data_IF_954403524760
#
_entry.id   IF_954403524760
#
_cell.length_a   1.000
_cell.length_b   1.000
_cell.length_c   1.000
_cell.angle_alpha   90.00
_cell.angle_beta   90.00
_cell.angle_gamma   90.00
#
_symmetry.space_group_name_H-M   'P 1'
#
loop_
_entity.id
_entity.type
_entity.pdbx_description
1 polymer ?
#
# COMPACT_ATOMS: atom_id res chain seq x y z
N UNK A 1 47.13 26.24 24.58
CA UNK A 1 46.53 25.35 25.52
C UNK A 1 45.19 25.17 25.08
N UNK A 2 45.45 24.17 23.78
CA UNK A 2 43.77 24.89 22.92
C UNK A 2 42.73 23.95 23.70
N UNK A 3 41.80 24.56 24.08
CA UNK A 3 40.86 23.56 24.58
C UNK A 3 39.88 23.14 23.90
N UNK A 4 39.22 21.88 23.22
CA UNK A 4 38.83 21.47 22.73
C UNK A 4 37.09 21.28 23.05
N UNK A 5 36.56 22.38 22.36
CA UNK A 5 35.21 22.72 23.02
C UNK A 5 34.23 22.68 21.99
N UNK A 6 33.82 21.72 20.88
CA UNK A 6 32.78 21.36 20.03
C UNK A 6 32.99 19.76 19.85
N UNK A 7 32.78 18.85 20.55
CA UNK A 7 32.17 17.56 20.58
C UNK A 7 30.49 17.58 20.39
N UNK A 8 29.70 18.52 20.68
CA UNK A 8 28.15 18.66 21.33
C UNK A 8 27.10 18.13 20.17
N UNK A 9 27.52 18.08 18.43
CA UNK A 9 26.64 18.16 17.36
C UNK A 9 26.82 16.47 17.01
N UNK A 10 26.67 16.05 17.77
CA UNK A 10 26.57 14.18 17.43
C UNK A 10 25.23 13.92 18.19
N UNK A 11 24.21 14.44 18.69
CA UNK A 11 23.60 14.20 19.31
C UNK A 11 22.11 14.11 18.78
N UNK A 12 21.86 13.37 17.56
CA UNK A 12 20.68 13.05 16.52
C UNK A 12 20.89 11.53 15.97
N UNK A 13 21.82 10.57 16.63
CA UNK A 13 22.27 9.06 16.69
C UNK A 13 21.69 8.77 17.24
N UNK A 14 20.44 8.26 16.75
CA UNK A 14 19.79 7.05 17.85
C UNK A 14 21.27 6.14 18.17
N UNK A 15 21.55 5.98 19.35
CA UNK A 15 22.89 5.01 19.38
C UNK A 15 21.71 4.12 19.17
N UNK A 16 22.47 2.77 18.20
CA UNK A 16 22.51 1.19 17.82
C UNK A 16 22.63 1.02 19.69
N UNK A 17 21.64 0.97 20.75
CA UNK A 17 22.03 0.19 21.61
C UNK A 17 21.57 -1.43 20.83
N UNK A 18 22.67 -2.35 22.04
CA UNK A 18 22.93 -3.47 21.43
C UNK A 18 21.94 -4.50 22.19
N UNK A 19 20.54 -4.93 20.31
CA UNK A 19 20.03 -5.36 21.38
C UNK A 19 19.63 -6.77 21.33
N UNK A 20 21.27 -7.26 20.58
CA UNK A 20 21.38 -8.82 20.73
C UNK A 20 21.13 -9.41 21.54
N UNK A 21 20.82 -9.42 22.85
CA UNK A 21 20.75 -9.72 24.10
C UNK A 21 19.08 -10.04 24.80
N UNK A 22 18.76 -9.13 24.30
CA UNK A 22 16.99 -9.09 24.90
C UNK A 22 16.16 -8.56 23.38
N UNK A 23 14.89 -9.45 23.39
CA UNK A 23 13.96 -9.13 22.03
C UNK A 23 13.39 -7.86 22.98
N UNK A 24 13.24 -7.78 24.13
CA UNK A 24 12.37 -6.49 25.04
C UNK A 24 12.62 -5.26 24.53
N UNK A 25 14.74 -5.54 24.24
CA UNK A 25 15.76 -3.90 23.47
C UNK A 25 14.90 -4.01 22.63
N UNK A 26 15.28 -4.88 21.50
CA UNK A 26 14.95 -4.52 20.54
C UNK A 26 13.42 -4.19 19.94
N UNK A 27 12.15 -4.49 20.90
CA UNK A 27 10.72 -3.38 20.88
C UNK A 27 10.75 -2.37 21.22
N UNK A 28 11.71 -1.91 22.32
CA UNK A 28 11.72 -0.52 22.31
C UNK A 28 12.72 0.39 21.69
N UNK A 29 13.55 -0.22 21.14
CA UNK A 29 14.28 0.81 19.82
C UNK A 29 13.24 0.78 18.95
N UNK A 30 12.66 -0.11 18.00
CA UNK A 30 11.66 -0.26 17.29
C UNK A 30 10.48 0.60 17.67
N UNK A 31 10.44 0.70 18.97
CA UNK A 31 9.18 1.86 19.51
C UNK A 31 9.76 3.34 19.50
N UNK A 32 10.80 3.47 20.08
CA UNK A 32 11.83 4.67 19.62
C UNK A 32 11.45 5.22 18.35
N UNK A 33 12.24 3.97 17.28
CA UNK A 33 12.37 4.26 15.76
C UNK A 33 10.90 4.54 15.29
N UNK A 34 9.93 4.19 16.10
CA UNK A 34 8.77 4.69 15.11
C UNK A 34 8.40 3.67 14.11
N UNK A 35 8.75 2.30 14.03
CA UNK A 35 8.49 1.04 13.90
C UNK A 35 6.92 0.26 14.16
N UNK A 36 6.85 0.48 15.05
CA UNK A 36 5.69 -0.32 15.96
C UNK A 36 4.79 1.31 16.93
N UNK A 37 3.42 1.44 16.12
CA UNK A 37 2.45 1.90 16.65
C UNK A 37 2.23 1.38 18.29
N UNK A 38 2.32 2.64 19.02
CA UNK A 38 0.81 2.08 20.32
C UNK A 38 -0.41 2.32 20.06
N UNK A 39 -0.77 0.84 20.31
CA UNK A 39 -1.65 0.15 19.94
C UNK A 39 -2.73 1.60 20.24
N UNK A 40 -3.05 2.46 21.17
CA UNK A 40 -3.49 3.61 21.72
C UNK A 40 -3.77 4.89 20.49
N UNK A 41 -2.79 4.81 19.54
CA UNK A 41 -2.56 6.07 18.45
C UNK A 41 -3.48 5.15 17.38
N UNK A 42 -4.18 4.11 17.22
CA UNK A 42 -4.90 3.57 16.04
C UNK A 42 -6.34 4.41 16.38
N UNK A 43 -5.81 5.67 15.62
CA UNK A 43 -6.73 6.37 14.95
C UNK A 43 -8.04 5.61 13.84
N UNK A 44 -9.14 4.99 14.54
CA UNK A 44 -9.96 4.24 14.43
C UNK A 44 -9.78 4.35 12.55
N UNK A 45 -9.58 3.82 12.23
CA UNK A 45 -9.95 3.37 10.34
C UNK A 45 -11.19 3.73 10.35
N UNK A 46 -10.97 4.65 9.38
CA UNK A 46 -12.77 5.98 9.13
C UNK A 46 -13.53 4.53 9.29
N UNK A 47 -14.16 3.96 10.28
CA UNK A 47 -15.71 3.01 10.34
C UNK A 47 -16.23 3.24 9.46
N UNK A 48 -15.99 3.03 8.09
CA UNK A 48 -16.89 3.41 7.01
C UNK A 48 -18.23 2.88 7.35
N UNK A 49 -19.04 3.57 7.83
CA UNK A 49 -20.05 3.16 8.48
C UNK A 49 -21.02 3.15 6.63
N UNK A 50 -20.75 1.52 6.52
CA UNK A 50 -21.84 1.05 5.78
C UNK A 50 -22.83 1.17 6.60
N UNK A 51 -23.52 2.63 6.29
CA UNK A 51 -24.91 2.81 6.48
C UNK A 51 -25.99 1.65 6.80
N UNK A 52 -26.59 1.89 8.09
CA UNK A 52 -27.58 0.70 7.81
C UNK A 52 -28.90 1.37 6.43
N UNK A 53 -27.91 1.28 5.45
CA UNK A 53 -28.80 1.67 4.49
C UNK A 53 -29.75 0.43 4.56
N UNK A 54 -30.97 0.13 4.77
CA UNK A 54 -32.28 -0.55 4.97
C UNK A 54 -31.77 -1.64 3.54
N UNK A 55 -31.48 -2.35 4.07
CA UNK A 55 -31.69 -3.65 3.23
C UNK A 55 -32.40 -3.53 1.79
N UNK A 56 -31.56 -2.94 0.83
CA UNK A 56 -32.41 -2.30 -0.03
C UNK A 56 -32.68 -3.80 -1.10
N UNK A 57 -34.45 -3.89 -0.88
CA UNK A 57 -35.13 -5.43 -2.12
C UNK A 57 -34.28 -4.69 -3.11
N UNK A 58 -33.14 -5.39 -3.57
CA UNK A 58 -32.56 -5.26 -4.70
C UNK A 58 -33.42 -6.18 -5.03
N UNK A 59 -34.50 -6.32 -6.09
CA UNK A 59 -35.47 -7.09 -6.93
C UNK A 59 -34.17 -7.59 -8.15
N UNK A 60 -33.89 -8.81 -7.96
CA UNK A 60 -32.60 -9.70 -9.16
C UNK A 60 -33.61 -9.39 -10.60
N UNK A 61 -33.47 -8.39 -11.09
CA UNK A 61 -33.61 -8.77 -12.45
C UNK A 61 -32.61 -9.50 -13.15
N UNK A 62 -33.19 -10.33 -13.33
CA UNK A 62 -32.40 -11.09 -14.47
C UNK A 62 -32.30 -10.59 -15.75
N UNK A 63 -31.46 -9.80 -16.29
CA UNK A 63 -30.86 -9.24 -17.65
C UNK A 63 -30.58 -10.25 -18.18
N UNK A 64 -31.66 -11.28 -19.18
CA UNK A 64 -31.44 -12.08 -20.13
C UNK A 64 -30.99 -10.91 -21.26
N UNK A 65 -29.60 -11.07 -21.50
CA UNK A 65 -28.64 -10.71 -22.48
C UNK A 65 -29.24 -11.24 -23.80
N UNK A 66 -30.51 -10.79 -24.67
CA UNK A 66 -30.83 -11.42 -25.95
C UNK A 66 -29.99 -10.91 -26.84
N UNK A 67 -28.74 -11.82 -27.08
CA UNK A 67 -27.89 -11.55 -28.09
C UNK A 67 -28.65 -11.93 -29.40
N UNK A 68 -28.91 -11.60 -30.23
CA UNK A 68 -29.52 -10.66 -30.76
C UNK A 68 -28.85 -11.66 -32.18
N UNK A 69 -28.80 -13.35 -32.20
CA UNK A 69 -28.08 -14.01 -32.87
C UNK A 69 -29.27 -14.75 -33.98
N UNK A 70 -29.12 -14.68 -34.86
CA UNK A 70 -29.96 -15.04 -35.97
C UNK A 70 -30.91 -16.62 -36.08
N UNK A 71 -31.94 -16.14 -35.56
CA UNK A 71 -33.48 -17.11 -35.97
C UNK A 71 -32.25 -18.85 -37.17
N UNK A 72 -32.18 -19.35 -36.03
CA UNK A 72 -32.66 -20.97 -36.36
C UNK A 72 -32.32 -21.43 -35.14
N UNK A 73 -33.13 -23.05 -35.66
CA UNK A 73 -33.16 -24.16 -34.70
C UNK A 73 -34.06 -24.13 -33.21
N UNK A 74 -35.63 -24.29 -33.35
CA UNK A 74 -36.31 -25.31 -32.87
C UNK A 74 -35.38 -26.43 -32.08
N UNK A 75 -35.94 -26.31 -30.54
CA UNK A 75 -36.18 -27.44 -29.68
C UNK A 75 -35.11 -27.45 -28.58
N UNK A 76 -35.18 -26.63 -27.73
CA UNK A 76 -34.39 -27.11 -26.36
C UNK A 76 -35.04 -26.49 -25.53
N UNK A 77 -36.43 -27.11 -24.96
CA UNK A 77 -36.66 -27.00 -23.56
C UNK A 77 -36.14 -27.19 -22.06
N UNK A 78 -35.33 -26.81 -22.57
CA UNK A 78 -34.53 -26.32 -21.13
C UNK A 78 -35.03 -25.30 -20.03
N UNK A 79 -36.04 -25.85 -19.52
CA UNK A 79 -37.04 -25.06 -18.47
C UNK A 79 -36.00 -25.82 -16.99
N UNK A 80 -35.17 -24.52 -16.93
CA UNK A 80 -34.89 -25.12 -15.55
C UNK A 80 -36.31 -25.30 -14.10
N UNK A 81 -35.91 -27.03 -13.87
CA UNK A 81 -36.64 -26.56 -12.90
C UNK A 81 -36.98 -26.13 -11.81
N UNK A 82 -37.96 -25.87 -10.44
CA UNK A 82 -38.07 -24.64 -9.64
C UNK A 82 -37.06 -25.27 -8.92
N UNK A 83 -36.30 -26.34 -8.36
CA UNK A 83 -35.00 -26.41 -7.65
C UNK A 83 -34.07 -25.81 -7.85
N UNK A 84 -33.70 -25.38 -8.93
CA UNK A 84 -32.30 -24.38 -9.33
C UNK A 84 -32.42 -22.94 -8.83
N UNK A 85 -33.50 -22.62 -8.35
CA UNK A 85 -33.40 -21.30 -7.02
C UNK A 85 -33.55 -21.61 -5.98
N UNK A 86 -33.30 -22.79 -5.23
CA UNK A 86 -32.84 -22.64 -3.98
C UNK A 86 -32.02 -21.87 -3.27
N UNK A 87 -32.62 -21.19 -3.02
CA UNK A 87 -31.56 -19.51 -2.46
C UNK A 87 -31.43 -20.50 -0.53
N UNK A 88 -30.18 -21.13 -0.59
CA UNK A 88 -30.03 -21.80 1.17
C UNK A 88 -29.73 -20.36 1.77
N UNK A 89 -30.64 -19.91 2.78
CA UNK A 89 -30.48 -18.83 4.01
C UNK A 89 -29.38 -19.61 4.79
N UNK A 90 -27.61 -18.98 4.49
CA UNK A 90 -26.88 -19.21 5.23
C UNK A 90 -27.01 -18.41 6.97
N UNK A 91 -27.70 -18.80 7.86
CA UNK A 91 -28.14 -18.14 8.82
C UNK A 91 -26.19 -18.04 9.95
N UNK A 92 -26.04 -17.14 9.47
CA UNK A 92 -24.69 -16.81 10.48
C UNK A 92 -25.15 -17.53 12.02
N UNK A 93 -24.14 -18.27 12.88
CA UNK A 93 -24.15 -18.23 14.21
C UNK A 93 -24.71 -17.07 15.04
N UNK A 94 -24.95 -16.72 15.64
CA UNK A 94 -25.32 -15.29 16.82
C UNK A 94 -24.01 -14.57 17.15
N UNK A 95 -23.04 -15.27 17.70
CA UNK A 95 -21.92 -14.82 18.53
C UNK A 95 -20.82 -14.79 16.83
N UNK A 96 -20.97 -14.64 15.96
CA UNK A 96 -19.73 -14.40 14.65
C UNK A 96 -19.73 -13.10 14.78
N UNK A 97 -18.70 -12.83 14.27
CA UNK A 97 -17.82 -11.29 14.73
C UNK A 97 -16.89 -11.22 13.58
N UNK A 98 -17.26 -11.50 12.63
CA UNK A 98 -15.87 -11.64 11.68
C UNK A 98 -15.32 -9.96 11.32
N UNK A 99 -14.05 -10.08 11.48
CA UNK A 99 -13.38 -8.67 11.36
C UNK A 99 -12.77 -8.48 9.77
N UNK A 100 -13.52 -8.30 9.00
CA UNK A 100 -13.28 -8.27 7.20
C UNK A 100 -12.46 -6.74 7.14
N UNK A 101 -11.32 -6.68 6.67
CA UNK A 101 -10.38 -5.97 5.70
C UNK A 101 -10.39 -6.31 4.49
N UNK A 102 -10.16 -5.05 3.65
CA UNK A 102 -10.43 -4.83 2.43
C UNK A 102 -9.33 -4.65 1.38
N UNK A 103 -8.29 -5.18 1.31
CA UNK A 103 -6.88 -4.56 0.79
C UNK A 103 -7.24 -5.01 -0.15
N UNK A 104 -6.78 -4.02 -1.24
CA UNK A 104 -6.55 -4.34 -2.67
C UNK A 104 -5.13 -4.35 -3.24
N UNK A 105 -4.72 -5.78 -3.76
CA UNK A 105 -3.46 -5.65 -4.15
C UNK A 105 -3.35 -5.64 -6.11
N UNK A 106 -2.38 -5.30 -6.22
CA UNK A 106 -1.78 -5.02 -7.84
C UNK A 106 -1.06 -6.48 -8.19
N UNK A 107 -1.09 -6.88 -9.53
CA UNK A 107 -0.23 -8.01 -10.08
C UNK A 107 0.94 -8.21 -9.60
N UNK A 108 1.76 -7.21 -9.08
CA UNK A 108 3.43 -7.51 -8.32
C UNK A 108 2.71 -7.80 -7.13
N UNK A 109 2.20 -8.18 -6.23
CA UNK A 109 1.57 -8.44 -4.69
C UNK A 109 1.79 -7.25 -4.38
N UNK A 110 1.53 -5.64 -4.46
CA UNK A 110 1.72 -4.30 -3.93
C UNK A 110 0.43 -4.11 -3.56
N UNK A 111 0.24 -3.58 -2.24
CA UNK A 111 -0.94 -3.30 -1.84
C UNK A 111 -1.01 -1.59 -2.23
N UNK A 112 -2.63 -1.24 -2.62
CA UNK A 112 -2.40 -0.04 -3.53
C UNK A 112 -3.20 0.45 -2.18
N UNK A 113 -1.82 1.71 -1.56
CA UNK A 113 -2.36 2.19 -0.39
C UNK A 113 -3.54 3.47 -0.54
N UNK A 114 -3.61 3.70 -1.87
CA UNK A 114 -4.90 5.22 -2.72
C UNK A 114 -5.87 4.21 -3.06
N UNK A 115 -7.26 4.61 -2.81
CA UNK A 115 -8.33 4.32 -3.50
C UNK A 115 -8.58 4.36 -4.67
N UNK A 116 -7.88 5.43 -5.02
CA UNK A 116 -7.88 6.11 -6.88
C UNK A 116 -6.99 4.72 -7.49
N UNK A 117 -5.59 4.18 -6.67
CA UNK A 117 -5.33 3.48 -7.73
C UNK A 117 -5.72 2.17 -7.66
N UNK A 118 -6.65 2.01 -6.65
CA UNK A 118 -7.30 0.29 -6.32
C UNK A 118 -8.69 0.29 -7.24
N UNK A 119 -9.15 1.55 -7.68
CA UNK A 119 -10.58 2.21 -8.49
C UNK A 119 -9.81 1.64 -9.75
N UNK A 120 -8.77 2.58 -10.46
CA UNK A 120 -8.73 2.53 -11.40
C UNK A 120 -8.09 1.37 -12.18
N UNK A 121 -6.87 0.24 -11.44
CA UNK A 121 -6.75 -0.76 -11.38
C UNK A 121 -8.27 -1.51 -11.88
N UNK A 122 -9.10 -1.54 -10.65
CA UNK A 122 -10.02 -2.75 -11.16
C UNK A 122 -10.98 -2.08 -12.48
N UNK A 123 -10.77 -0.80 -12.81
CA UNK A 123 -11.33 -0.44 -13.89
C UNK A 123 -10.54 -0.90 -15.14
N UNK A 124 -9.13 -0.72 -15.25
CA UNK A 124 -8.20 -1.27 -16.63
C UNK A 124 -8.48 -2.71 -16.59
N UNK A 125 -8.57 -3.74 -15.71
CA UNK A 125 -9.09 -5.39 -15.30
C UNK A 125 -10.22 -4.96 -16.20
N UNK A 126 -11.40 -4.22 -15.95
CA UNK A 126 -12.88 -4.69 -16.22
C UNK A 126 -12.99 -4.28 -17.50
N UNK A 127 -12.64 -3.05 -17.80
CA UNK A 127 -12.66 -2.06 -19.23
C UNK A 127 -11.53 -3.25 -20.21
N UNK A 128 -10.74 -3.67 -19.91
CA UNK A 128 -9.24 -3.79 -21.00
C UNK A 128 -9.08 -2.55 -21.25
N UNK A 129 -8.85 -0.99 -21.21
CA UNK A 129 -8.58 -0.24 -21.56
C UNK A 129 -6.98 0.72 -21.03
N UNK A 130 -6.39 -0.19 -20.67
CA UNK A 130 -4.96 -0.03 -20.33
C UNK A 130 -4.71 1.58 -20.59
N UNK A 131 -3.68 2.28 -19.57
CA UNK A 131 -3.35 3.59 -20.21
C UNK A 131 -2.30 3.73 -20.60
N UNK A 132 -2.00 4.55 -22.53
CA UNK A 132 -0.98 4.27 -23.11
C UNK A 132 0.58 4.39 -22.42
N UNK A 133 1.10 3.50 -23.34
CA UNK A 133 3.01 3.31 -22.79
C UNK A 133 3.70 4.57 -22.23
N UNK A 134 3.53 5.62 -22.99
CA UNK A 134 4.33 6.47 -21.86
C UNK A 134 4.09 6.73 -20.50
N UNK A 135 2.68 6.65 -20.49
CA UNK A 135 2.05 6.80 -18.64
C UNK A 135 2.71 5.77 -18.08
N UNK A 136 2.16 4.34 -18.55
CA UNK A 136 2.85 2.93 -17.95
C UNK A 136 4.39 3.21 -17.60
N UNK A 137 5.26 3.53 -18.54
CA UNK A 137 6.56 3.84 -18.16
C UNK A 137 7.01 5.12 -17.23
N UNK A 138 6.27 5.63 -17.23
CA UNK A 138 6.67 6.79 -16.59
C UNK A 138 6.54 6.54 -14.90
N UNK A 139 4.90 5.81 -14.51
CA UNK A 139 4.92 5.01 -13.18
C UNK A 139 5.20 4.07 -13.21
N UNK A 140 5.73 3.57 -14.17
CA UNK A 140 7.28 2.74 -13.60
C UNK A 140 8.47 2.61 -13.21
N UNK A 141 8.90 4.03 -13.66
CA UNK A 141 10.18 4.77 -13.38
C UNK A 141 9.84 5.49 -11.66
N UNK A 142 8.87 5.54 -11.00
CA UNK A 142 8.92 6.18 -10.72
C UNK A 142 8.58 5.05 -9.19
N UNK A 143 7.99 4.13 -9.59
CA UNK A 143 7.88 2.51 -8.33
C UNK A 143 9.38 2.12 -8.60
N UNK A 144 10.14 2.09 -9.43
CA UNK A 144 10.94 1.73 -9.38
C UNK A 144 12.49 2.64 -8.51
N UNK A 145 12.41 3.50 -8.67
CA UNK A 145 12.71 5.06 -7.54
C UNK A 145 12.64 4.98 -6.78
N UNK A 146 11.02 4.67 -5.98
CA UNK A 146 10.55 4.42 -4.73
C UNK A 146 11.48 3.02 -4.21
N UNK A 147 11.02 1.70 -5.33
CA UNK A 147 11.95 0.56 -4.26
C UNK A 147 13.24 0.64 -4.28
N UNK A 148 13.80 1.39 -4.57
CA UNK A 148 15.27 1.72 -4.69
C UNK A 148 15.91 2.35 -3.11
N UNK A 149 14.85 3.63 -3.15
CA UNK A 149 14.74 4.16 -1.97
C UNK A 149 14.28 3.49 -0.80
N UNK A 150 13.73 2.85 -0.79
CA UNK A 150 13.14 1.69 0.72
C UNK A 150 14.27 1.13 0.37
N UNK A 151 15.04 0.33 -0.25
CA UNK A 151 16.03 -0.27 -0.25
C UNK A 151 17.42 -0.27 0.01
N UNK A 152 17.65 1.29 -0.40
CA UNK A 152 18.78 2.09 -0.10
C UNK A 152 18.75 2.03 1.50
N UNK A 153 20.10 1.43 2.67
CA UNK A 153 20.73 1.82 3.30
C UNK A 153 20.68 3.48 3.42
N UNK A 154 20.98 3.82 4.82
CA UNK A 154 21.27 5.81 4.94
C UNK A 154 22.36 5.85 4.25
N UNK A 155 23.48 4.90 3.67
CA UNK A 155 24.49 4.83 3.45
C UNK A 155 24.38 5.58 1.28
N UNK A 156 23.16 4.66 1.07
CA UNK A 156 23.60 4.72 -0.56
C UNK A 156 22.30 6.11 -1.27
N UNK A 157 22.45 6.48 -0.23
CA UNK A 157 21.61 8.02 -0.70
C UNK A 157 22.98 9.44 -0.71
N UNK A 158 22.80 9.63 -2.08
CA UNK A 158 24.51 10.81 -2.09
C UNK A 158 24.27 11.59 -1.74
N UNK A 159 23.04 12.20 -1.33
CA UNK A 159 21.99 13.45 -0.82
C UNK A 159 21.99 13.45 0.92
N UNK A 160 22.40 12.51 1.50
CA UNK A 160 22.72 12.58 2.94
C UNK A 160 23.43 13.36 3.50
N UNK A 161 22.98 14.04 4.56
CA UNK A 161 23.75 15.19 5.25
C UNK A 161 25.19 14.80 5.54
N UNK A 162 25.01 13.42 6.26
CA UNK A 162 26.63 13.06 6.56
C UNK A 162 27.48 12.77 5.44
N UNK A 163 27.07 12.24 4.42
CA UNK A 163 27.90 12.07 3.47
C UNK A 163 28.92 13.92 2.87
N UNK A 164 27.66 14.72 2.88
CA UNK A 164 28.27 16.22 2.54
C UNK A 164 29.09 16.52 4.13
N UNK A 165 28.74 16.21 5.44
CA UNK A 165 29.91 16.62 6.23
C UNK A 165 30.97 15.80 5.96
N UNK A 166 31.06 14.80 5.86
CA UNK A 166 31.85 14.00 5.44
C UNK A 166 32.87 14.33 4.34
N UNK A 167 32.54 15.06 3.33
CA UNK A 167 33.20 15.72 2.12
C UNK A 167 33.83 16.77 2.34
N UNK A 168 32.99 17.65 3.56
CA UNK A 168 33.35 18.83 3.78
C UNK A 168 34.64 18.67 4.71
N UNK A 169 34.43 18.11 5.68
CA UNK A 169 35.79 17.19 6.60
C UNK A 169 37.23 16.99 5.78
N UNK A 170 37.22 16.25 4.70
CA UNK A 170 38.06 15.62 3.57
C UNK A 170 38.54 16.59 2.66
N UNK A 171 37.54 17.29 2.21
CA UNK A 171 37.85 19.05 1.11
C UNK A 171 38.91 19.84 2.25
N UNK A 172 38.32 19.64 3.74
CA UNK A 172 38.77 21.26 4.65
C UNK A 172 38.29 21.95 4.24
N UNK A 173 37.46 21.94 3.87
CA UNK A 173 36.31 23.23 2.98
C UNK A 173 34.98 23.80 4.00
N UNK A 174 35.00 25.05 4.32
CA UNK A 174 33.27 24.64 4.84
C UNK A 174 31.99 24.67 4.24
N UNK A 175 32.23 24.67 3.13
CA UNK A 175 30.97 24.54 1.93
C UNK A 175 31.38 23.15 0.93
N UNK A 176 30.53 22.62 0.44
CA UNK A 176 30.25 22.06 -0.84
C UNK A 176 29.96 22.76 -2.22
N UNK A 177 30.62 22.78 -3.52
CA UNK A 177 29.51 23.08 -4.40
C UNK A 177 29.44 22.48 -4.87
N UNK A 178 27.63 22.12 -4.81
CA UNK A 178 27.33 20.85 -5.86
C UNK A 178 27.25 21.50 -7.35
N UNK A 179 27.55 21.26 -8.17
CA UNK A 179 27.30 21.30 -9.83
C UNK A 179 26.60 20.64 -10.07
N UNK A 180 25.33 20.97 -10.88
CA UNK A 180 24.56 20.60 -11.48
C UNK A 180 25.00 20.20 -13.05
N UNK A 181 25.20 18.62 -12.67
CA UNK A 181 25.70 18.19 -14.19
C UNK A 181 24.53 18.20 -15.28
N UNK A 182 25.35 19.00 -15.99
CA UNK A 182 23.75 19.14 -17.71
C UNK A 182 23.51 17.90 -18.25
#
# INVERSE_FOLDING_TARGET
MSDNSNDAYMEGSVLEQDTSRSLAATLELARAKGYIDNKETKKQQPKVAISKLKKAKIEAKAYIVDEKRGDDRRNHKFRPGPSSNQVYEVKDPEDWKPEINLEYTDDMGRKLETPKEAYNYMCYKFHGQTPGKNKVDKRLRKQELERKMKQALSTDVPASAALMIAKQKELQTPFIVLDKGR
#
